data_IF_344558048168
#
_entry.id   IF_344558048168
#
_cell.length_a   1.000
_cell.length_b   1.000
_cell.length_c   1.000
_cell.angle_alpha   90.00
_cell.angle_beta   90.00
_cell.angle_gamma   90.00
#
_symmetry.space_group_name_H-M   'P 1'
#
loop_
_entity.id
_entity.type
_entity.pdbx_description
1 polymer ?
#
# COMPACT_ATOMS: atom_id res chain seq x y z
N UNK A 1 20.22 -12.78 -13.17
CA UNK A 1 19.36 -12.01 -14.05
C UNK A 1 18.31 -11.79 -14.73
N UNK A 2 18.28 -12.16 -15.86
CA UNK A 2 17.63 -12.15 -17.31
C UNK A 2 16.18 -13.62 -16.61
N UNK A 3 16.84 -15.02 -16.40
CA UNK A 3 15.88 -15.77 -15.89
C UNK A 3 14.76 -15.62 -14.99
N UNK A 4 15.45 -14.75 -13.97
CA UNK A 4 14.50 -14.58 -12.66
C UNK A 4 13.02 -13.38 -13.23
N UNK A 5 13.78 -12.05 -14.25
CA UNK A 5 12.79 -11.97 -15.29
C UNK A 5 11.88 -12.69 -15.84
N UNK A 6 12.16 -13.96 -16.46
CA UNK A 6 11.13 -14.52 -17.12
C UNK A 6 10.68 -15.65 -16.14
N UNK A 7 10.90 -15.97 -15.42
CA UNK A 7 9.81 -16.63 -13.98
C UNK A 7 8.90 -15.48 -13.29
N UNK A 8 9.49 -14.46 -13.41
CA UNK A 8 8.55 -13.72 -12.55
C UNK A 8 7.16 -13.04 -14.08
N UNK A 9 7.54 -13.50 -15.21
CA UNK A 9 6.64 -13.48 -16.26
C UNK A 9 5.34 -14.52 -16.32
N UNK A 10 6.32 -15.75 -15.97
CA UNK A 10 4.96 -16.88 -15.98
C UNK A 10 3.87 -17.44 -14.80
N UNK A 11 4.46 -16.34 -14.22
CA UNK A 11 3.68 -16.68 -13.13
C UNK A 11 1.97 -15.97 -12.96
N UNK A 12 2.13 -14.75 -13.98
CA UNK A 12 1.07 -14.20 -14.19
C UNK A 12 0.09 -14.61 -14.54
N UNK A 13 -0.23 -15.92 -15.00
CA UNK A 13 -1.63 -16.29 -15.79
C UNK A 13 -2.24 -17.53 -15.35
N UNK A 14 -2.53 -17.67 -13.90
CA UNK A 14 -2.92 -18.22 -13.21
C UNK A 14 -3.79 -18.69 -11.92
N UNK A 15 -4.67 -17.86 -11.82
CA UNK A 15 -6.17 -17.62 -11.24
C UNK A 15 -6.97 -16.78 -11.84
N UNK A 16 -8.25 -17.11 -11.28
CA UNK A 16 -9.06 -15.98 -12.22
C UNK A 16 -9.10 -14.26 -11.65
N UNK A 17 -7.69 -13.85 -11.93
CA UNK A 17 -7.86 -12.32 -11.66
C UNK A 17 -8.26 -11.46 -12.14
N UNK A 18 -9.02 -11.92 -12.72
CA UNK A 18 -10.02 -10.61 -13.64
C UNK A 18 -11.01 -9.70 -12.35
N UNK A 19 -11.31 -10.36 -11.53
CA UNK A 19 -12.75 -9.75 -10.80
C UNK A 19 -12.01 -9.24 -9.67
N UNK A 20 -10.22 -9.74 -9.23
CA UNK A 20 -9.15 -8.81 -8.06
C UNK A 20 -9.00 -7.83 -8.66
N UNK A 21 -8.38 -7.55 -9.70
CA UNK A 21 -7.24 -7.02 -10.23
C UNK A 21 -8.27 -5.93 -11.15
N UNK A 22 -9.55 -6.31 -11.42
CA UNK A 22 -10.62 -4.99 -11.16
C UNK A 22 -11.18 -4.08 -10.00
N UNK A 23 -10.92 -4.83 -8.90
CA UNK A 23 -11.22 -4.11 -7.80
C UNK A 23 -9.87 -3.53 -7.37
N UNK A 24 -8.72 -3.87 -7.55
CA UNK A 24 -8.06 -3.17 -7.23
C UNK A 24 -7.09 -1.68 -8.10
N UNK A 25 -7.54 -2.23 -9.78
CA UNK A 25 -7.92 -1.18 -10.28
C UNK A 25 -8.74 0.00 -10.19
N UNK A 26 -9.95 -0.46 -9.73
CA UNK A 26 -11.19 0.60 -9.15
C UNK A 26 -10.70 1.25 -8.10
N UNK A 27 -10.08 0.63 -7.05
CA UNK A 27 -9.22 2.24 -5.93
C UNK A 27 -8.30 2.36 -6.65
N UNK A 28 -7.10 2.19 -7.18
CA UNK A 28 -6.37 3.09 -7.95
C UNK A 28 -6.86 3.87 -8.88
N UNK A 29 -7.60 3.99 -9.54
CA UNK A 29 -8.37 4.82 -10.40
C UNK A 29 -9.01 6.08 -9.54
N UNK A 30 -9.81 5.35 -8.87
CA UNK A 30 -10.80 6.65 -7.65
C UNK A 30 -9.67 7.33 -7.06
N UNK A 31 -8.46 6.55 -6.04
CA UNK A 31 -7.63 7.25 -6.11
C UNK A 31 -6.96 8.07 -6.49
N UNK A 32 -6.11 8.29 -7.87
CA UNK A 32 -5.66 8.98 -8.98
C UNK A 32 -6.62 9.77 -9.12
N UNK A 33 -8.43 9.61 -9.18
CA UNK A 33 -9.33 10.97 -9.33
C UNK A 33 -8.92 11.72 -8.59
N UNK A 34 -9.00 11.29 -6.80
CA UNK A 34 -8.68 12.03 -5.86
C UNK A 34 -7.88 12.75 -5.50
N UNK A 35 -6.64 12.26 -5.52
CA UNK A 35 -5.19 12.64 -5.19
C UNK A 35 -5.20 13.87 -6.54
N UNK A 36 -5.31 14.20 -7.64
CA UNK A 36 -5.35 14.97 -8.58
C UNK A 36 -5.73 16.35 -8.20
N UNK A 37 -6.70 16.34 -7.02
CA UNK A 37 -7.33 17.66 -5.98
C UNK A 37 -5.85 18.27 -5.77
N UNK A 38 -4.86 17.61 -5.43
CA UNK A 38 -3.63 17.90 -4.20
C UNK A 38 -2.71 18.05 -5.03
N UNK A 39 -2.04 16.59 -5.78
CA UNK A 39 -0.93 16.63 -6.45
C UNK A 39 -1.03 16.40 -8.44
N UNK A 40 -0.47 17.19 -9.43
CA UNK A 40 -0.34 17.10 -10.54
C UNK A 40 0.72 15.65 -10.44
N UNK A 41 -0.05 14.71 -10.24
CA UNK A 41 0.69 13.47 -10.92
C UNK A 41 1.35 13.14 -12.17
N UNK A 42 1.05 13.43 -13.16
CA UNK A 42 1.54 13.45 -14.18
C UNK A 42 2.83 14.62 -15.05
N UNK A 43 2.69 15.59 -13.85
CA UNK A 43 3.39 16.84 -14.56
C UNK A 43 4.87 17.06 -13.79
N UNK A 44 4.96 16.21 -12.60
CA UNK A 44 6.37 16.21 -11.86
C UNK A 44 7.17 15.92 -11.62
N UNK A 45 8.72 16.74 -12.01
CA UNK A 45 9.80 16.29 -11.81
C UNK A 45 10.21 15.28 -10.87
N UNK A 46 11.13 14.49 -10.79
CA UNK A 46 11.58 13.58 -10.12
C UNK A 46 12.03 14.41 -8.49
N UNK A 47 12.42 15.45 -8.83
CA UNK A 47 12.81 16.10 -7.50
C UNK A 47 11.72 16.28 -7.17
N UNK A 48 10.52 17.04 -7.55
CA UNK A 48 9.10 17.28 -6.83
C UNK A 48 8.57 15.78 -6.35
N UNK A 49 8.53 14.93 -7.44
CA UNK A 49 7.90 13.50 -6.97
C UNK A 49 9.04 12.90 -5.65
N UNK A 50 10.34 13.35 -5.08
CA UNK A 50 10.95 12.78 -4.12
C UNK A 50 10.65 13.81 -3.20
N UNK A 51 10.40 15.33 -3.07
CA UNK A 51 9.62 15.96 -2.43
C UNK A 51 8.70 15.41 -1.72
N UNK A 52 7.16 15.29 -2.81
CA UNK A 52 5.84 14.86 -2.29
C UNK A 52 6.33 13.26 -1.53
N UNK A 53 6.80 12.26 -2.20
CA UNK A 53 7.35 11.10 -1.35
C UNK A 53 7.46 11.29 0.42
N UNK A 54 8.52 12.28 0.72
CA UNK A 54 8.60 13.02 1.78
C UNK A 54 7.26 13.02 2.73
N UNK A 55 6.41 14.26 2.35
CA UNK A 55 5.05 14.66 3.03
C UNK A 55 4.26 13.91 2.55
N UNK A 56 4.15 12.46 1.97
CA UNK A 56 3.21 11.60 1.81
C UNK A 56 3.23 10.39 2.86
N UNK A 57 4.73 10.64 3.38
CA UNK A 57 5.54 9.88 4.68
C UNK A 57 4.93 9.65 5.36
N UNK A 58 5.52 11.11 5.44
CA UNK A 58 4.88 11.30 7.18
C UNK A 58 3.24 11.55 7.54
N UNK A 59 2.76 11.91 6.62
CA UNK A 59 0.92 11.79 6.20
C UNK A 59 0.57 10.43 6.55
N UNK A 60 1.32 9.34 6.28
CA UNK A 60 0.90 8.03 6.46
C UNK A 60 1.42 7.79 7.72
N UNK A 61 2.68 7.87 8.31
CA UNK A 61 2.58 7.64 9.77
C UNK A 61 1.73 8.64 10.61
N UNK A 62 1.48 9.63 10.42
CA UNK A 62 0.45 10.28 11.19
C UNK A 62 -0.73 9.52 11.50
N UNK A 63 -1.50 8.90 9.93
CA UNK A 63 -2.39 8.35 10.21
C UNK A 63 -2.01 6.75 10.71
N UNK A 64 -1.15 5.91 11.05
CA UNK A 64 -0.49 5.06 12.26
C UNK A 64 -0.37 5.61 13.53
N UNK A 65 0.15 6.67 13.75
CA UNK A 65 -0.50 7.25 15.41
C UNK A 65 -1.78 7.71 16.01
N UNK A 66 -2.23 8.26 14.72
CA UNK A 66 -4.10 8.02 14.59
C UNK A 66 -4.96 6.56 15.66
N UNK A 67 -4.52 5.94 14.31
CA UNK A 67 -4.52 4.15 14.43
C UNK A 67 -3.93 3.54 16.10
N UNK A 68 -2.96 3.41 16.48
CA UNK A 68 -2.71 3.90 17.86
C UNK A 68 -3.84 4.02 19.10
N UNK A 69 -4.09 4.99 18.93
CA UNK A 69 -5.63 5.70 19.40
C UNK A 69 -6.77 5.09 20.13
N UNK A 70 -6.89 4.06 19.39
CA UNK A 70 -7.94 3.26 18.78
C UNK A 70 -7.60 1.89 19.37
N UNK A 71 -6.06 2.00 20.11
CA UNK A 71 -5.69 0.37 20.76
C UNK A 71 -5.13 0.70 22.06
N UNK A 72 -4.91 -0.35 22.57
CA UNK A 72 -4.10 -0.32 24.00
C UNK A 72 -2.62 0.06 24.08
N UNK A 73 -2.20 1.03 23.15
CA UNK A 73 -0.70 1.27 22.77
C UNK A 73 0.04 1.93 23.96
N UNK A 74 -1.11 2.56 25.13
CA UNK A 74 -0.10 3.22 26.65
C UNK A 74 -0.09 2.21 27.51
N UNK A 75 1.41 1.20 27.15
CA UNK A 75 1.61 0.21 28.00
C UNK A 75 1.28 0.08 29.71
N UNK A 76 1.08 1.62 30.36
CA UNK A 76 1.62 2.15 31.25
C UNK A 76 -0.30 2.40 31.85
N UNK A 77 -1.10 2.04 30.93
CA UNK A 77 -2.42 2.23 32.02
C UNK A 77 -2.99 1.02 31.65
N UNK A 78 -4.17 0.84 32.18
CA UNK A 78 -4.91 -0.45 32.19
C UNK A 78 -5.89 -0.70 31.10
N UNK A 79 -5.68 -1.55 30.16
CA UNK A 79 -6.33 -2.24 29.02
C UNK A 79 -8.09 -2.09 29.08
N UNK A 80 -8.32 -1.28 27.94
CA UNK A 80 -9.77 -0.67 27.76
C UNK A 80 -10.55 -1.83 27.04
N UNK A 81 -11.48 -2.33 27.10
CA UNK A 81 -11.94 -3.56 26.44
C UNK A 81 -13.82 -3.14 26.33
N UNK A 82 -14.66 -3.29 25.01
CA UNK A 82 -13.79 -3.51 23.74
C UNK A 82 -13.20 -1.97 23.34
N UNK A 83 -12.07 -2.60 22.03
CA UNK A 83 -11.85 -1.41 21.43
C UNK A 83 -12.65 -0.79 20.27
N UNK A 84 -12.44 0.69 20.06
CA UNK A 84 -13.32 0.91 18.96
C UNK A 84 -12.30 0.12 17.65
N UNK A 85 -13.25 -0.88 17.12
CA UNK A 85 -12.53 -1.54 15.81
C UNK A 85 -13.08 -0.52 14.43
N UNK A 86 -13.98 -0.28 14.20
CA UNK A 86 -14.64 0.41 13.43
C UNK A 86 -13.68 1.87 12.84
N UNK A 87 -13.16 3.07 14.19
CA UNK A 87 -11.78 3.88 13.81
C UNK A 87 -11.02 3.38 13.53
N UNK A 88 -10.40 2.56 14.61
CA UNK A 88 -8.78 1.60 13.83
C UNK A 88 -9.23 1.41 12.20
N UNK A 89 -9.80 0.83 11.77
CA UNK A 89 -10.26 0.48 10.41
C UNK A 89 -10.00 1.16 9.28
N UNK A 90 -10.83 2.70 9.97
CA UNK A 90 -11.35 3.77 9.20
C UNK A 90 -9.39 4.14 9.20
N UNK A 91 -9.12 4.55 9.92
CA UNK A 91 -7.27 5.00 9.89
C UNK A 91 -6.57 3.95 8.88
N UNK A 92 -6.67 2.34 9.05
CA UNK A 92 -6.12 1.47 8.37
C UNK A 92 -5.97 2.06 6.41
N UNK A 93 -7.45 2.72 6.56
CA UNK A 93 -8.27 3.08 4.95
C UNK A 93 -6.83 4.60 4.75
N UNK A 94 -7.13 5.39 5.65
CA UNK A 94 -6.82 6.49 5.39
C UNK A 94 -5.17 6.41 5.62
N UNK A 95 -4.01 5.34 6.11
CA UNK A 95 -2.91 4.54 5.54
C UNK A 95 -2.96 4.27 4.36
N UNK A 96 -4.10 3.17 3.81
CA UNK A 96 -3.96 2.89 2.25
C UNK A 96 -4.17 4.36 1.48
N UNK A 97 -4.98 5.57 1.52
CA UNK A 97 -4.70 6.23 0.90
C UNK A 97 -3.81 7.08 0.84
N UNK A 98 -2.56 7.63 1.41
CA UNK A 98 -1.67 8.09 1.36
C UNK A 98 -0.44 6.84 0.63
N UNK A 99 -0.62 5.74 0.85
CA UNK A 99 -0.09 4.75 0.32
C UNK A 99 -0.14 4.58 -1.22
N UNK A 100 -1.14 4.60 -1.72
CA UNK A 100 -1.71 4.11 -2.96
C UNK A 100 -1.25 5.69 -3.60
N UNK A 101 -1.26 7.09 -2.87
CA UNK A 101 -0.78 7.98 -3.31
C UNK A 101 0.39 7.59 -3.73
N UNK A 102 1.65 7.05 -3.07
CA UNK A 102 2.94 7.09 -2.98
C UNK A 102 3.18 6.13 -4.33
N UNK A 103 2.41 5.29 -4.85
CA UNK A 103 2.34 4.25 -5.51
C UNK A 103 1.87 5.13 -6.88
N UNK A 104 1.16 5.92 -6.97
CA UNK A 104 0.76 6.81 -7.96
C UNK A 104 2.00 7.32 -7.84
N UNK A 105 2.17 8.26 -7.47
CA UNK A 105 3.76 9.15 -8.01
C UNK A 105 4.55 8.73 -8.74
N UNK A 106 4.88 7.40 -8.32
CA UNK A 106 6.05 6.49 -8.78
C UNK A 106 5.47 5.68 -9.88
N UNK A 107 4.82 6.37 -10.11
CA UNK A 107 3.89 5.52 -11.74
C UNK A 107 3.83 3.98 -11.72
N UNK A 108 3.56 3.44 -10.20
CA UNK A 108 3.48 2.07 -10.08
C UNK A 108 1.65 2.16 -10.32
N UNK A 109 1.37 1.17 -11.26
CA UNK A 109 0.05 0.65 -11.88
C UNK A 109 -0.45 -0.19 -10.72
N UNK A 110 -2.01 -0.62 -10.86
CA UNK A 110 -2.15 -1.46 -10.19
C UNK A 110 -2.15 -3.43 -10.62
N UNK A 111 -1.91 -3.20 -11.53
CA UNK A 111 -1.55 -4.40 -12.26
C UNK A 111 0.06 -4.90 -11.93
N UNK A 112 1.25 -3.71 -11.71
CA UNK A 112 2.62 -3.96 -11.03
C UNK A 112 2.32 -3.58 -9.68
N UNK A 113 1.14 -3.26 -8.90
CA UNK A 113 1.49 -3.66 -7.45
C UNK A 113 0.86 -5.06 -7.41
N UNK A 114 -0.03 -5.80 -8.09
CA UNK A 114 -0.48 -7.07 -7.71
C UNK A 114 0.39 -7.78 -8.31
N UNK A 115 1.09 -7.81 -9.10
CA UNK A 115 2.53 -8.69 -9.91
C UNK A 115 3.46 -8.50 -8.46
N UNK A 116 3.72 -7.36 -8.27
CA UNK A 116 4.89 -7.00 -7.33
C UNK A 116 4.17 -7.60 -5.95
N UNK A 117 3.22 -7.92 -5.29
CA UNK A 117 2.97 -8.27 -4.11
C UNK A 117 3.10 -9.55 -3.89
N UNK A 118 2.66 -10.45 -5.64
CA UNK A 118 2.41 -11.55 -5.44
C UNK A 118 4.16 -12.20 -5.49
N UNK A 119 4.87 -11.42 -6.07
CA UNK A 119 6.37 -11.71 -6.08
C UNK A 119 6.96 -11.54 -4.42
N UNK A 120 6.60 -11.01 -3.82
CA UNK A 120 7.23 -10.57 -2.64
C UNK A 120 6.52 -11.71 -1.27
N UNK A 121 5.22 -11.64 -1.65
CA UNK A 121 4.66 -12.51 -0.88
C UNK A 121 5.31 -14.09 -0.96
N UNK A 122 5.57 -14.59 -2.31
CA UNK A 122 6.95 -15.71 -2.00
C UNK A 122 7.92 -15.89 -2.12
N UNK A 123 8.58 -14.99 -2.00
CA UNK A 123 9.68 -14.18 -1.69
C UNK A 123 9.99 -14.88 0.52
N UNK A 124 8.45 -14.14 0.97
CA UNK A 124 8.61 -14.24 2.64
C UNK A 124 8.46 -15.72 2.96
N UNK A 125 7.54 -16.53 2.13
CA UNK A 125 6.87 -17.47 2.43
C UNK A 125 8.32 -18.29 2.75
N UNK A 126 9.42 -18.22 1.21
CA UNK A 126 10.80 -19.34 0.97
C UNK A 126 11.70 -18.33 2.28
N UNK A 127 11.83 -17.44 2.70
CA UNK A 127 11.99 -16.77 3.81
C UNK A 127 12.34 -17.51 5.07
N UNK A 128 10.73 -17.57 5.58
CA UNK A 128 10.13 -18.32 6.59
C UNK A 128 10.50 -19.94 6.81
N UNK A 129 10.49 -20.62 5.22
CA UNK A 129 11.14 -21.70 5.19
C UNK A 129 12.16 -22.15 5.46
N UNK A 130 13.28 -21.27 5.07
CA UNK A 130 14.61 -21.79 5.40
C UNK A 130 14.98 -20.97 6.75
N UNK A 131 13.90 -20.50 7.83
CA UNK A 131 14.35 -20.58 8.96
C UNK A 131 15.06 -19.14 9.53
N UNK A 132 14.26 -17.77 8.71
CA UNK A 132 13.98 -17.01 9.57
C UNK A 132 12.71 -16.80 10.23
#
# INVERSE_FOLDING_TARGET
>A
MKEVEKSRQKMIAGRNSEDFTSKLEKIFDLQKQFGKQFIDFDNLSVQEKEKWTKELLIALMNEGFEALNWTNAKHWKKPVYPINKMELKYELIDMLHFLLNLMILWDITAEECFSMYMAKNKENHERQKRGY
#
